data_IF_002402263179
#
_entry.id   IF_002402263179
#
_cell.length_a   1.000
_cell.length_b   1.000
_cell.length_c   1.000
_cell.angle_alpha   90.00
_cell.angle_beta   90.00
_cell.angle_gamma   90.00
#
_symmetry.space_group_name_H-M   'P 1'
#
loop_
_entity.id
_entity.type
_entity.pdbx_description
1 polymer ?
#
# COMPACT_ATOMS: atom_id res chain seq x y z
N UNK A 1 17.90 29.74 4.65
CA UNK A 1 16.66 29.01 5.15
C UNK A 1 16.00 27.55 4.09
N UNK A 2 15.55 26.77 4.70
CA UNK A 2 14.70 25.62 3.42
C UNK A 2 13.27 25.47 3.48
N UNK A 3 12.81 25.89 2.61
CA UNK A 3 11.32 25.60 2.50
C UNK A 3 10.97 24.48 2.45
N UNK A 4 10.21 23.54 2.41
CA UNK A 4 10.15 22.11 2.08
C UNK A 4 8.36 22.50 0.80
N UNK A 5 8.79 21.78 0.13
CA UNK A 5 7.55 21.43 -1.16
C UNK A 5 6.58 21.05 -1.05
N UNK A 6 5.98 20.83 -2.11
CA UNK A 6 4.71 19.33 -1.93
C UNK A 6 5.21 17.78 -2.49
N UNK A 7 6.84 17.72 -2.94
CA UNK A 7 7.21 16.49 -3.14
C UNK A 7 7.75 16.25 -2.11
N UNK A 8 7.86 17.03 -0.80
CA UNK A 8 8.72 16.34 0.70
C UNK A 8 8.05 15.56 1.17
N UNK A 9 8.03 14.29 1.52
CA UNK A 9 7.09 12.95 2.54
C UNK A 9 6.76 14.38 3.34
N UNK A 10 5.13 13.09 4.12
CA UNK A 10 4.42 13.78 5.02
C UNK A 10 5.30 13.58 6.10
N UNK A 11 5.57 12.38 6.24
CA UNK A 11 6.95 12.07 7.52
C UNK A 11 7.75 13.04 7.55
N UNK A 12 8.52 13.37 6.71
CA UNK A 12 9.63 14.20 6.41
C UNK A 12 9.33 15.71 7.29
N UNK A 13 7.74 16.22 6.66
CA UNK A 13 7.31 17.09 7.02
C UNK A 13 7.24 17.32 8.55
N UNK A 14 6.62 16.24 8.58
CA UNK A 14 6.15 16.22 10.17
C UNK A 14 7.48 16.07 11.42
N UNK A 15 8.28 14.85 11.20
CA UNK A 15 9.51 14.70 12.22
C UNK A 15 11.36 15.70 11.84
N UNK A 16 11.03 16.27 10.55
CA UNK A 16 12.12 17.28 10.32
C UNK A 16 12.06 18.82 10.09
N UNK A 17 10.64 19.37 9.48
CA UNK A 17 10.87 20.92 9.48
C UNK A 17 9.66 20.81 10.90
N UNK A 18 8.45 20.09 10.69
CA UNK A 18 7.27 20.38 12.19
C UNK A 18 7.90 20.59 13.03
N UNK A 19 8.52 19.47 13.39
CA UNK A 19 9.16 19.39 15.12
C UNK A 19 10.20 21.01 15.39
N UNK A 20 11.32 20.91 13.96
CA UNK A 20 12.21 21.97 13.98
C UNK A 20 11.52 23.56 14.57
N UNK A 21 10.11 23.85 13.70
CA UNK A 21 9.70 24.82 13.65
C UNK A 21 8.87 25.02 14.87
N UNK A 22 7.81 23.93 15.30
CA UNK A 22 7.02 23.88 16.77
C UNK A 22 7.85 24.34 18.00
N UNK A 23 9.33 23.45 17.61
CA UNK A 23 9.94 23.88 19.04
C UNK A 23 10.56 25.16 19.04
N UNK A 24 11.11 25.48 18.41
CA UNK A 24 11.31 27.17 17.69
C UNK A 24 10.34 27.67 18.13
N UNK A 25 9.08 27.91 18.27
CA UNK A 25 7.72 28.69 18.05
C UNK A 25 7.30 28.65 19.74
N UNK A 26 7.27 27.64 19.86
CA UNK A 26 7.23 27.27 21.53
C UNK A 26 8.47 27.87 22.83
N UNK A 27 9.98 28.01 22.22
CA UNK A 27 10.65 28.38 23.03
C UNK A 27 10.38 29.96 22.90
N UNK A 28 9.53 30.61 22.04
CA UNK A 28 9.35 32.20 22.17
C UNK A 28 8.02 32.66 22.83
N UNK A 29 7.56 33.29 23.97
CA UNK A 29 6.34 34.11 24.63
C UNK A 29 5.94 35.06 23.77
N UNK A 30 6.74 35.28 22.63
CA UNK A 30 5.93 36.41 21.61
C UNK A 30 5.02 35.95 20.38
N UNK A 31 5.06 34.68 20.09
CA UNK A 31 4.89 34.04 18.85
C UNK A 31 3.62 32.70 19.38
N UNK A 32 3.54 32.92 20.66
CA UNK A 32 2.55 31.76 21.32
C UNK A 32 1.40 30.96 20.19
N UNK A 33 1.12 31.90 19.78
CA UNK A 33 -0.23 31.87 19.21
C UNK A 33 -0.29 31.06 17.95
N UNK A 34 0.64 31.48 17.12
CA UNK A 34 1.61 30.63 15.80
C UNK A 34 2.09 29.79 16.45
N UNK A 35 2.58 29.27 17.87
CA UNK A 35 2.49 27.63 18.01
C UNK A 35 1.76 27.14 18.23
N UNK A 36 0.28 27.24 18.99
CA UNK A 36 -0.76 26.72 18.75
C UNK A 36 -1.39 26.59 17.52
N UNK A 37 -1.45 27.42 16.63
CA UNK A 37 -1.99 27.42 15.47
C UNK A 37 -1.16 25.82 14.13
N UNK A 38 0.31 26.41 14.52
CA UNK A 38 0.94 25.26 13.58
C UNK A 38 1.16 23.80 14.75
N UNK A 39 0.65 23.55 16.02
CA UNK A 39 1.06 22.66 16.43
C UNK A 39 -0.60 21.72 15.91
N UNK A 40 -1.80 22.29 15.89
CA UNK A 40 -2.73 21.88 15.43
C UNK A 40 -2.55 21.47 13.95
N UNK A 41 -1.90 22.19 13.45
CA UNK A 41 -1.84 21.94 12.06
C UNK A 41 -0.81 20.12 11.89
N UNK A 42 0.24 20.56 12.83
CA UNK A 42 1.24 19.10 12.69
C UNK A 42 0.25 18.11 13.57
N UNK A 43 -0.64 17.85 14.52
CA UNK A 43 -1.86 16.59 14.50
C UNK A 43 -2.43 16.50 13.73
N UNK A 44 -3.03 17.47 12.92
CA UNK A 44 -4.28 17.11 12.15
C UNK A 44 -3.32 16.20 10.67
N UNK A 45 -2.05 16.88 10.43
CA UNK A 45 -1.30 15.86 9.55
C UNK A 45 -0.85 14.55 9.82
N UNK A 46 -0.22 14.46 11.47
CA UNK A 46 -0.08 13.33 11.82
C UNK A 46 -1.04 12.20 11.76
N UNK A 47 -2.75 12.50 12.49
CA UNK A 47 -3.43 11.61 12.46
C UNK A 47 -3.70 11.10 10.91
N UNK A 48 -3.25 11.81 9.92
CA UNK A 48 -4.12 11.26 8.62
C UNK A 48 -2.99 10.31 7.92
N UNK A 49 -1.41 11.20 8.34
CA UNK A 49 -0.44 9.73 8.09
C UNK A 49 -0.68 8.03 9.08
N UNK A 50 -1.60 8.82 10.07
CA UNK A 50 -1.66 7.01 11.14
C UNK A 50 -2.75 6.74 10.42
N UNK A 51 -3.76 7.09 10.50
CA UNK A 51 -5.23 6.37 9.48
C UNK A 51 -4.32 6.01 8.21
N UNK A 52 -3.70 6.71 7.54
CA UNK A 52 -3.38 6.03 6.08
C UNK A 52 -2.07 4.64 6.58
N UNK A 53 -1.16 4.79 7.18
CA UNK A 53 -0.50 3.54 7.75
C UNK A 53 -1.05 2.47 8.07
N UNK A 54 -2.06 2.49 8.99
CA UNK A 54 -3.76 1.67 9.50
C UNK A 54 -4.11 1.10 8.41
N UNK A 55 -4.63 2.15 7.09
CA UNK A 55 -5.39 1.25 5.83
C UNK A 55 -4.39 0.46 5.14
N UNK A 56 -3.15 0.80 5.01
CA UNK A 56 -1.82 -0.06 4.02
C UNK A 56 -1.59 -1.46 4.86
N UNK A 57 -1.92 -1.47 5.80
CA UNK A 57 -1.30 -2.48 7.01
C UNK A 57 -2.47 -3.54 6.80
N UNK A 58 -3.86 -2.84 6.36
CA UNK A 58 -5.36 -3.87 6.65
C UNK A 58 -4.84 -4.39 5.03
N UNK A 59 -4.79 -3.29 3.99
CA UNK A 59 -4.86 -3.97 2.65
C UNK A 59 -3.83 -5.18 2.78
N UNK A 60 -2.16 -5.01 3.11
CA UNK A 60 -1.43 -6.07 3.14
C UNK A 60 -1.65 -7.31 4.30
N UNK A 61 -2.75 -7.21 4.78
CA UNK A 61 -3.17 -8.55 5.55
C UNK A 61 -4.61 -8.84 4.92
N UNK A 62 -4.86 -8.37 4.15
CA UNK A 62 -6.29 -8.97 3.17
C UNK A 62 -5.91 -9.45 1.97
N UNK A 63 -4.37 -8.76 1.41
CA UNK A 63 -3.70 -9.08 0.36
C UNK A 63 -3.03 -11.31 0.73
N UNK A 64 -2.96 -10.93 2.21
CA UNK A 64 -2.07 -12.10 2.51
C UNK A 64 -3.26 -13.23 2.65
N UNK A 65 -4.51 -12.59 3.44
CA UNK A 65 -5.65 -13.76 3.21
C UNK A 65 -6.26 -14.29 1.88
N UNK A 66 -6.19 -13.19 0.87
CA UNK A 66 -6.04 -14.21 -0.90
C UNK A 66 -5.69 -14.64 -1.24
N UNK A 67 -4.34 -14.76 -1.15
CA UNK A 67 -3.55 -15.19 -1.69
C UNK A 67 -2.91 -16.64 -0.98
N UNK A 68 -3.89 -16.85 0.42
CA UNK A 68 -3.41 -18.03 1.17
C UNK A 68 -4.97 -18.95 0.68
N UNK A 69 -6.03 -18.04 0.47
CA UNK A 69 -7.61 -18.63 -0.21
C UNK A 69 -7.01 -19.31 -1.28
N UNK A 70 -6.68 -18.61 -2.71
CA UNK A 70 -5.89 -19.02 -3.74
C UNK A 70 -5.34 -20.48 -3.71
N UNK A 71 -3.56 -20.13 -2.97
CA UNK A 71 -3.36 -21.80 -2.60
C UNK A 71 -4.27 -22.72 -2.28
N UNK A 72 -5.56 -22.40 -1.15
CA UNK A 72 -6.12 -23.66 -0.96
C UNK A 72 -6.73 -24.20 -2.16
N UNK A 73 -7.82 -23.08 -3.14
CA UNK A 73 -8.63 -23.36 -4.12
C UNK A 73 -7.52 -24.43 -4.88
N UNK A 74 -6.42 -23.82 -5.26
CA UNK A 74 -5.43 -24.15 -6.14
C UNK A 74 -5.40 -25.87 -5.50
N UNK A 75 -4.91 -26.39 -4.57
CA UNK A 75 -4.39 -27.43 -3.83
C UNK A 75 -5.71 -28.29 -4.07
N UNK A 76 -6.99 -27.89 -4.09
CA UNK A 76 -8.40 -28.62 -3.94
C UNK A 76 -8.47 -28.98 -5.39
N UNK A 77 -8.00 -28.00 -6.43
CA UNK A 77 -7.96 -28.56 -7.55
C UNK A 77 -7.16 -29.80 -8.49
N UNK A 78 -5.76 -29.64 -7.33
CA UNK A 78 -4.66 -30.64 -8.11
C UNK A 78 -5.28 -32.20 -7.54
N UNK A 79 -5.85 -31.59 -6.22
CA UNK A 79 -6.65 -32.76 -5.39
C UNK A 79 -7.40 -33.94 -6.47
N UNK A 80 -8.60 -32.69 -6.80
CA UNK A 80 -9.93 -33.04 -7.94
C UNK A 80 -9.24 -33.92 -8.95
N UNK A 81 -7.77 -33.29 -9.98
CA UNK A 81 -6.98 -33.25 -10.96
C UNK A 81 -6.39 -35.01 -10.81
N UNK A 82 -5.53 -35.49 -9.57
CA UNK A 82 -5.38 -36.43 -9.24
C UNK A 82 -6.65 -37.73 -9.10
N UNK A 83 -7.37 -37.40 -8.22
CA UNK A 83 -8.72 -38.09 -8.51
C UNK A 83 -8.74 -38.61 -9.88
N UNK A 84 -9.43 -37.84 -10.71
CA UNK A 84 -9.55 -37.89 -11.94
C UNK A 84 -8.26 -38.59 -12.59
N UNK A 85 -7.28 -38.47 -12.55
CA UNK A 85 -6.25 -38.80 -13.69
C UNK A 85 -6.29 -40.61 -12.71
N UNK A 86 -6.24 -41.39 -11.51
CA UNK A 86 -6.36 -42.39 -10.79
C UNK A 86 -7.53 -42.69 -11.53
N UNK A 87 -8.53 -42.12 -11.81
CA UNK A 87 -9.68 -43.18 -12.56
C UNK A 87 -9.92 -43.82 -13.46
N UNK A 88 -9.20 -42.93 -14.30
CA UNK A 88 -8.67 -42.68 -15.95
C UNK A 88 -7.24 -43.76 -16.19
N UNK A 89 -6.56 -43.98 -15.22
CA UNK A 89 -5.39 -45.27 -15.13
C UNK A 89 -4.29 -43.80 -15.70
N UNK A 90 -4.31 -43.09 -15.13
CA UNK A 90 -3.62 -42.19 -15.84
C UNK A 90 -3.73 -41.73 -17.18
N UNK A 91 -4.70 -42.07 -18.35
CA UNK A 91 -4.75 -41.38 -19.50
C UNK A 91 -5.10 -40.49 -19.73
N UNK A 92 -4.97 -39.67 -20.19
CA UNK A 92 -5.35 -37.87 -20.49
C UNK A 92 -5.93 -37.72 -21.62
N UNK A 93 -6.26 -39.00 -22.37
CA UNK A 93 -6.89 -39.11 -23.51
C UNK A 93 -8.46 -39.52 -23.11
N UNK A 94 -8.58 -40.14 -22.25
CA UNK A 94 -10.15 -40.81 -21.77
C UNK A 94 -11.15 -39.82 -21.63
N UNK A 95 -12.08 -39.99 -22.05
CA UNK A 95 -13.50 -39.18 -22.19
C UNK A 95 -13.64 -38.61 -20.63
N UNK A 96 -13.40 -39.20 -19.73
CA UNK A 96 -13.79 -38.58 -18.24
C UNK A 96 -12.41 -37.57 -17.70
N UNK A 97 -11.28 -37.90 -18.30
CA UNK A 97 -10.09 -36.94 -18.14
C UNK A 97 -10.50 -35.26 -19.29
N UNK A 98 -11.32 -35.87 -20.44
CA UNK A 98 -11.07 -34.31 -20.94
C UNK A 98 -12.82 -33.69 -20.71
N UNK A 99 -13.38 -34.63 -20.35
CA UNK A 99 -14.88 -33.86 -19.76
C UNK A 99 -14.02 -32.52 -18.41
N UNK A 100 -13.85 -32.71 -17.84
CA UNK A 100 -12.70 -32.38 -16.85
C UNK A 100 -11.66 -31.15 -16.93
N UNK A 101 -10.70 -31.66 -17.60
CA UNK A 101 -9.27 -31.02 -17.55
C UNK A 101 -9.24 -30.96 -19.19
N UNK A 102 -9.96 -30.68 -20.48
CA UNK A 102 -9.57 -30.83 -21.67
C UNK A 102 -7.96 -30.17 -22.05
N UNK A 103 -7.68 -29.82 -21.54
CA UNK A 103 -6.07 -28.79 -21.76
C UNK A 103 -5.36 -29.12 -20.38
N UNK A 104 -5.74 -29.82 -19.89
CA UNK A 104 -4.83 -30.22 -18.37
C UNK A 104 -5.08 -29.24 -17.22
N UNK A 105 -4.23 -29.48 -16.92
CA UNK A 105 -4.21 -28.61 -15.25
C UNK A 105 -3.81 -27.73 -14.86
N UNK A 106 -2.39 -27.30 -15.72
CA UNK A 106 -1.58 -25.96 -15.97
C UNK A 106 -2.81 -24.72 -16.37
N UNK A 107 -4.11 -24.92 -17.01
CA UNK A 107 -4.40 -23.89 -17.78
C UNK A 107 -5.43 -23.65 -16.59
N UNK A 108 -5.91 -24.13 -15.39
CA UNK A 108 -6.65 -23.93 -14.50
C UNK A 108 -5.76 -22.87 -13.40
N UNK A 109 -4.89 -23.94 -12.84
CA UNK A 109 -4.49 -23.26 -11.77
C UNK A 109 -2.93 -22.07 -12.16
N UNK A 110 -2.56 -21.93 -13.50
CA UNK A 110 -2.26 -20.52 -13.57
C UNK A 110 -2.74 -19.64 -14.27
N UNK A 111 -3.93 -19.86 -14.15
CA UNK A 111 -5.18 -18.41 -14.61
C UNK A 111 -4.86 -16.92 -13.92
N UNK A 112 -4.98 -15.88 -14.26
CA UNK A 112 -6.05 -14.75 -13.70
C UNK A 112 -6.98 -15.41 -12.39
N UNK A 113 -6.97 -14.85 -11.34
CA UNK A 113 -7.79 -14.95 -10.01
C UNK A 113 -9.11 -15.33 -10.62
N UNK A 114 -9.49 -14.37 -11.37
CA UNK A 114 -10.49 -14.17 -12.31
C UNK A 114 -11.23 -15.79 -12.96
N UNK A 115 -10.07 -15.20 -13.98
CA UNK A 115 -10.01 -16.29 -14.89
C UNK A 115 -10.27 -18.31 -14.28
N UNK A 116 -9.45 -18.15 -12.95
CA UNK A 116 -9.41 -19.44 -12.54
C UNK A 116 -10.70 -20.06 -11.65
N UNK A 117 -11.35 -18.68 -11.06
CA UNK A 117 -12.88 -18.98 -10.39
C UNK A 117 -13.79 -19.48 -11.67
N UNK A 118 -13.84 -19.05 -12.59
CA UNK A 118 -14.25 -19.11 -13.88
C UNK A 118 -13.94 -20.85 -14.17
N UNK A 119 -12.59 -20.97 -14.30
CA UNK A 119 -12.43 -22.70 -14.70
C UNK A 119 -12.90 -23.35 -13.76
N UNK A 120 -13.00 -23.43 -12.03
CA UNK A 120 -13.47 -24.10 -11.48
C UNK A 120 -15.13 -24.02 -11.39
N UNK A 121 -16.01 -23.08 -11.74
CA UNK A 121 -17.15 -22.76 -12.06
C UNK A 121 -17.60 -23.76 -13.13
N UNK A 122 -16.71 -23.93 -14.54
CA UNK A 122 -17.18 -25.27 -15.64
C UNK A 122 -16.90 -26.43 -14.83
N UNK A 123 -16.16 -26.68 -14.09
CA UNK A 123 -15.94 -28.41 -13.43
C UNK A 123 -16.62 -28.19 -13.10
N UNK A 124 -17.39 -27.32 -11.52
CA UNK A 124 -18.90 -27.59 -10.81
C UNK A 124 -19.89 -27.89 -11.66
N UNK A 125 -20.20 -27.16 -12.77
CA UNK A 125 -21.69 -27.14 -13.60
C UNK A 125 -21.23 -28.71 -14.06
N UNK A 126 -20.13 -28.94 -14.47
CA UNK A 126 -20.11 -30.57 -14.70
C UNK A 126 -20.14 -31.69 -13.82
N UNK A 127 -19.72 -31.27 -12.63
CA UNK A 127 -20.08 -32.20 -11.25
C UNK A 127 -21.11 -32.28 -10.74
N UNK A 128 -22.46 -31.84 -10.89
CA UNK A 128 -23.93 -31.45 -11.08
C UNK A 128 -24.29 -32.70 -11.93
N UNK A 129 -23.53 -33.47 -12.39
CA UNK A 129 -24.20 -34.50 -13.14
C UNK A 129 -23.12 -35.31 -12.90
N UNK A 130 -22.40 -35.31 -12.32
CA UNK A 130 -21.71 -36.80 -11.85
C UNK A 130 -22.21 -37.64 -10.93
N UNK A 131 -21.95 -39.21 -11.46
CA UNK A 131 -22.92 -40.38 -10.36
C UNK A 131 -21.45 -40.74 -9.78
N UNK A 132 -20.20 -40.64 -10.10
CA UNK A 132 -19.01 -40.98 -9.40
C UNK A 132 -18.61 -40.45 -7.92
N UNK A 133 -19.22 -41.23 -6.54
CA UNK A 133 -19.51 -40.31 -5.34
C UNK A 133 -17.95 -40.20 -4.80
N UNK A 134 -16.81 -40.28 -5.35
CA UNK A 134 -15.39 -40.13 -4.90
C UNK A 134 -15.27 -38.11 -5.73
N UNK A 135 -15.94 -38.51 -7.16
CA UNK A 135 -15.45 -36.88 -8.18
C UNK A 135 -16.47 -36.23 -7.54
N UNK A 136 -18.37 -36.68 -7.01
CA UNK A 136 -18.87 -36.06 -6.31
C UNK A 136 -18.81 -35.10 -5.00
N UNK A 137 -18.00 -35.98 -3.95
CA UNK A 137 -17.61 -35.46 -2.96
C UNK A 137 -16.52 -33.67 -2.78
N UNK A 138 -16.18 -33.78 -4.31
CA UNK A 138 -15.08 -32.63 -4.67
C UNK A 138 -15.97 -31.39 -5.02
N UNK A 139 -17.28 -31.68 -5.06
CA UNK A 139 -18.37 -30.56 -5.26
C UNK A 139 -18.18 -29.63 -4.23
N UNK A 140 -18.29 -30.26 -3.17
CA UNK A 140 -18.68 -28.84 -1.93
C UNK A 140 -17.64 -28.33 -1.30
N UNK A 141 -16.18 -28.54 -1.92
CA UNK A 141 -14.84 -28.70 -0.99
C UNK A 141 -14.70 -27.72 -1.92
N UNK A 142 -14.99 -28.01 -3.56
CA UNK A 142 -14.28 -26.83 -4.62
C UNK A 142 -15.55 -25.13 -4.70
N UNK A 143 -16.65 -25.69 -4.22
CA UNK A 143 -17.39 -24.55 -3.93
C UNK A 143 -17.25 -23.71 -2.57
N UNK A 144 -16.91 -24.44 -1.48
CA UNK A 144 -16.52 -23.72 -0.43
C UNK A 144 -14.95 -22.59 -0.78
N UNK A 145 -13.78 -23.74 -1.31
CA UNK A 145 -12.87 -23.01 -1.54
C UNK A 145 -12.96 -21.83 -2.80
N UNK A 146 -13.75 -21.56 -3.80
CA UNK A 146 -14.18 -20.82 -4.87
C UNK A 146 -14.89 -19.72 -3.75
N UNK A 147 -15.99 -19.94 -3.04
CA UNK A 147 -16.44 -19.13 -2.55
C UNK A 147 -15.42 -18.10 -1.38
N UNK A 148 -14.84 -18.97 -0.67
CA UNK A 148 -13.90 -18.12 0.26
C UNK A 148 -12.71 -16.95 -0.51
N UNK A 149 -11.98 -17.29 -1.56
CA UNK A 149 -11.09 -16.81 -2.55
C UNK A 149 -12.57 -15.45 -2.97
N UNK A 150 -13.18 -15.64 -3.22
CA UNK A 150 -13.76 -14.56 -4.01
C UNK A 150 -14.23 -13.88 -2.69
N UNK A 151 -14.91 -14.37 -1.60
CA UNK A 151 -15.13 -13.00 -0.38
C UNK A 151 -13.60 -12.40 -0.07
N UNK A 152 -12.21 -13.29 -0.11
CA UNK A 152 -11.27 -12.60 0.17
C UNK A 152 -10.40 -11.20 -0.93
N UNK A 153 -10.69 -12.14 -1.97
CA UNK A 153 -11.00 -10.69 -3.65
C UNK A 153 -11.65 -9.93 -3.34
N UNK A 154 -13.15 -9.90 -2.76
CA UNK A 154 -13.99 -8.01 -2.29
C UNK A 154 -13.13 -7.72 -1.28
N UNK A 155 -12.23 -8.15 -0.08
CA UNK A 155 -12.07 -7.75 1.09
C UNK A 155 -10.88 -7.17 0.54
N UNK A 156 -10.15 -7.72 -0.07
CA UNK A 156 -8.71 -6.93 -0.47
C UNK A 156 -9.05 -6.00 -1.25
N UNK A 157 -9.88 -5.84 -2.45
CA UNK A 157 -10.57 -4.48 -2.72
C UNK A 157 -10.81 -3.64 -2.57
N UNK A 158 -11.36 -4.12 -1.41
CA UNK A 158 -12.31 -2.91 -0.69
C UNK A 158 -11.22 -1.95 0.34
N UNK A 159 -10.07 -2.85 0.94
CA UNK A 159 -8.74 -2.93 1.33
C UNK A 159 -8.51 -1.66 0.59
N UNK A 160 -8.15 -1.68 -0.36
CA UNK A 160 -7.23 -1.12 -1.19
C UNK A 160 -8.08 0.32 -1.78
N UNK A 161 -9.26 0.04 -2.00
CA UNK A 161 -9.87 1.57 -1.94
C UNK A 161 -9.91 2.29 -0.71
N UNK A 162 -10.39 1.80 0.59
CA UNK A 162 -10.18 2.25 1.87
C UNK A 162 -8.31 3.10 2.19
N UNK A 163 -7.60 2.15 1.68
CA UNK A 163 -6.21 2.30 1.29
C UNK A 163 -5.62 4.22 0.25
N UNK A 164 -6.39 4.06 -0.83
CA UNK A 164 -6.29 5.21 -1.57
C UNK A 164 -7.08 6.29 -1.19
N UNK A 165 -8.26 6.01 -0.68
CA UNK A 165 -8.96 7.51 -0.34
C UNK A 165 -8.16 8.17 1.43
N UNK A 166 -7.74 6.89 2.16
CA UNK A 166 -6.52 7.85 3.15
C UNK A 166 -5.47 8.37 2.66
N UNK A 167 -4.76 7.88 1.53
CA UNK A 167 -3.84 8.53 0.90
C UNK A 167 -3.97 9.74 0.41
N UNK A 168 -5.24 9.52 0.00
CA UNK A 168 -5.36 11.12 -0.86
C UNK A 168 -5.85 12.33 0.43
N UNK A 169 -6.48 12.17 1.74
CA UNK A 169 -6.77 12.54 2.68
C UNK A 169 -5.58 13.00 3.35
N UNK A 170 -3.92 12.32 3.30
CA UNK A 170 -2.78 12.56 3.53
C UNK A 170 -2.42 13.81 2.75
N UNK A 171 -2.48 13.76 1.25
CA UNK A 171 -1.99 14.90 0.23
C UNK A 171 -2.79 16.58 0.73
N UNK A 172 -4.11 16.18 0.88
CA UNK A 172 -4.99 17.26 1.16
C UNK A 172 -3.84 17.89 2.19
N UNK A 173 -4.31 17.34 3.20
CA UNK A 173 -3.74 17.52 4.37
C UNK A 173 -2.24 18.55 4.37
N UNK A 174 -1.15 17.60 3.37
CA UNK A 174 0.36 18.02 3.62
C UNK A 174 -0.15 19.63 2.78
N UNK A 175 -1.04 20.14 1.77
CA UNK A 175 -0.99 21.02 1.33
C UNK A 175 -1.74 22.19 2.40
N UNK A 176 -2.35 22.02 2.85
CA UNK A 176 -2.89 22.93 4.38
C UNK A 176 -2.00 23.19 5.20
N UNK A 177 -0.94 21.72 5.93
CA UNK A 177 -0.01 21.80 6.57
C UNK A 177 1.06 23.07 6.12
N UNK A 178 1.72 22.74 4.62
CA UNK A 178 2.29 23.65 3.84
C UNK A 178 1.94 25.36 4.07
N UNK A 179 0.78 25.45 4.10
CA UNK A 179 0.06 26.89 3.57
C UNK A 179 0.26 27.29 5.19
N UNK A 180 0.17 26.37 6.54
CA UNK A 180 0.31 26.98 7.64
C UNK A 180 1.81 27.53 7.60
N UNK A 181 2.63 26.52 7.39
CA UNK A 181 4.29 26.93 7.44
C UNK A 181 4.31 28.27 6.65
N UNK A 182 4.21 28.70 5.37
CA UNK A 182 4.42 29.60 4.52
C UNK A 182 3.48 30.41 5.50
N UNK A 183 2.50 30.91 5.98
CA UNK A 183 1.88 31.79 6.96
C UNK A 183 2.51 32.39 7.81
N UNK A 184 3.04 31.47 8.83
CA UNK A 184 4.16 31.58 9.95
C UNK A 184 5.13 31.96 9.13
N UNK A 185 6.01 31.53 8.30
CA UNK A 185 7.05 32.56 7.72
C UNK A 185 6.73 34.33 7.47
N UNK A 186 5.74 34.80 7.07
CA UNK A 186 5.47 36.18 6.92
C UNK A 186 4.62 36.67 8.37
N UNK A 187 4.24 36.03 8.97
CA UNK A 187 3.99 36.64 10.21
C UNK A 187 5.44 36.79 11.28
N UNK A 188 5.97 35.96 10.85
CA UNK A 188 7.62 36.25 11.77
C UNK A 188 8.37 37.37 10.97
N UNK A 189 8.25 37.36 9.52
CA UNK A 189 9.26 38.38 8.78
C UNK A 189 8.62 39.53 9.20
N UNK A 190 6.72 39.73 9.15
CA UNK A 190 6.53 40.93 9.58
C UNK A 190 6.74 41.29 10.72
N UNK A 191 6.90 40.59 11.94
CA UNK A 191 7.17 40.71 13.47
C UNK A 191 8.73 41.09 13.71
N UNK A 192 9.36 40.49 12.61
CA UNK A 192 10.78 40.45 12.92
C UNK A 192 11.07 41.47 11.87
N UNK A 193 10.81 42.34 11.29
CA UNK A 193 10.92 43.33 10.08
C UNK A 193 12.68 43.94 9.98
N UNK A 194 13.00 44.38 11.81
CA UNK A 194 13.90 45.02 11.61
C UNK A 194 15.50 44.51 12.11
N UNK A 195 14.95 42.49 12.24
CA UNK A 195 15.61 41.34 12.31
C UNK A 195 15.35 40.44 11.91
N UNK A 196 15.72 40.30 10.16
CA UNK A 196 15.16 39.23 9.50
C UNK A 196 15.76 37.93 10.10
N UNK A 197 17.09 37.63 10.67
CA UNK A 197 18.21 36.52 10.71
C UNK A 197 16.70 35.90 12.07
N UNK A 198 16.79 36.74 12.75
CA UNK A 198 16.07 36.54 13.88
C UNK A 198 14.65 35.67 13.62
N UNK A 199 13.90 35.80 12.13
CA UNK A 199 12.98 35.07 11.70
C UNK A 199 13.08 34.01 10.96
N UNK A 200 14.42 34.17 10.16
CA UNK A 200 15.03 32.81 9.62
C UNK A 200 15.29 31.43 10.71
N UNK A 201 15.37 32.07 11.94
CA UNK A 201 16.20 30.70 12.85
C UNK A 201 14.73 30.30 13.32
N UNK A 202 13.45 30.07 13.32
CA UNK A 202 12.24 29.52 13.68
C UNK A 202 11.99 28.47 12.29
N UNK A 203 12.64 28.52 11.32
CA UNK A 203 12.50 27.50 9.95
C UNK A 203 13.87 26.78 9.99
N UNK A 204 14.30 25.44 9.86
CA UNK A 204 14.93 24.71 9.51
C UNK A 204 16.43 25.55 8.49
N UNK A 205 17.44 25.59 8.58
CA UNK A 205 18.40 25.60 7.96
C UNK A 205 18.82 25.29 6.54
N UNK A 206 19.19 25.28 5.41
CA UNK A 206 19.48 24.73 4.31
C UNK A 206 21.11 23.85 4.53
N UNK A 207 20.73 22.63 4.14
CA UNK A 207 22.09 22.13 4.50
C UNK A 207 23.03 22.72 3.53
N UNK A 208 24.31 22.76 4.43
CA UNK A 208 25.47 23.96 4.35
C UNK A 208 26.05 22.76 3.27
N UNK A 209 26.43 23.42 2.16
CA UNK A 209 26.72 22.48 0.56
C UNK A 209 28.51 22.36 1.44
N UNK A 210 28.45 21.03 1.58
CA UNK A 210 30.04 20.28 1.56
C UNK A 210 30.87 21.32 0.75
N UNK A 211 31.89 21.79 1.63
CA UNK A 211 32.64 22.67 0.31
C UNK A 211 33.39 21.33 -0.65
N UNK A 212 32.85 21.80 -1.90
CA UNK A 212 34.12 20.45 -2.74
C UNK A 212 35.35 20.74 -2.10
N UNK A 213 35.73 19.56 -1.70
CA UNK A 213 37.75 19.08 -1.73
C UNK A 213 37.78 19.25 -3.05
N UNK A 214 38.44 20.85 -3.03
CA UNK A 214 39.49 20.64 -4.31
C UNK A 214 40.32 19.47 -4.25
N UNK A 215 40.19 18.63 -5.72
CA UNK A 215 40.80 17.32 -5.98
C UNK A 215 42.40 18.61 -6.37
N UNK A 216 43.36 17.56 -5.70
CA UNK A 216 44.61 18.27 -5.71
C UNK A 216 45.66 17.75 -7.01
N UNK A 217 45.67 19.18 -7.68
CA UNK A 217 46.18 19.30 -9.09
C UNK A 217 47.18 18.09 -9.20
N UNK A 218 47.44 17.53 -10.04
CA UNK A 218 48.50 16.49 -10.22
C UNK A 218 49.59 17.24 -10.87
N UNK A 219 50.89 16.47 -10.26
CA UNK A 219 52.34 17.77 -10.42
C UNK A 219 51.97 17.60 -11.83
N UNK A 220 52.98 18.89 -12.36
CA UNK A 220 53.25 18.68 -13.60
C UNK A 220 54.43 18.06 -14.20
N UNK A 221 54.16 16.99 -15.25
CA UNK A 221 54.87 16.54 -16.01
C UNK A 221 56.18 16.89 -16.65
N UNK A 222 57.54 16.58 -15.51
CA UNK A 222 58.38 16.79 -16.36
C UNK A 222 58.83 15.84 -17.63
#
# INVERSE_FOLDING_TARGET
MNMPGFSTSAETLLKVYGTYHLTRLQADKNVKELAEGFEKAQMRLKEKVDAFESASLTAMRALAVRDGEDAVLDETVRRFYNTVMAKCGNNRKSPLFKRYFPEGLFPVVSAPLEGEIMKVEAILTKLLEEEDADLKNFKGQLESAKKNLKVAMDAHSSALETEASAFGMVQAEKIKWLDVYKLDYRALGHLYYQDPKKAETYFKPAPKEKAKKEEPQAPPKV
#
